data_IF_100021428423
#
_entry.id   IF_100021428423
#
_cell.length_a   1.000
_cell.length_b   1.000
_cell.length_c   1.000
_cell.angle_alpha   90.00
_cell.angle_beta   90.00
_cell.angle_gamma   90.00
#
_symmetry.space_group_name_H-M   'P 1'
#
loop_
_entity.id
_entity.type
_entity.pdbx_description
1 polymer ?
#
# COMPACT_ATOMS: atom_id res chain seq x y z
N UNK A 1 -5.03 8.31 -10.02
CA UNK A 1 -4.22 7.39 -9.14
C UNK A 1 -3.45 6.56 -9.59
N UNK A 2 -4.42 5.40 -9.51
CA UNK A 2 -4.14 3.86 -10.65
C UNK A 2 -3.22 3.68 -11.84
N UNK A 3 -2.87 4.44 -12.59
CA UNK A 3 -2.51 4.56 -13.82
C UNK A 3 -1.16 5.26 -13.31
N UNK A 4 -1.16 6.20 -12.70
CA UNK A 4 0.50 7.02 -12.50
C UNK A 4 0.76 5.77 -11.70
N UNK A 5 0.52 4.90 -10.57
CA UNK A 5 1.39 3.73 -9.55
C UNK A 5 1.55 2.64 -10.82
N UNK A 6 0.53 3.22 -11.87
CA UNK A 6 1.59 1.53 -12.60
C UNK A 6 2.68 1.70 -13.61
N UNK A 7 2.65 2.87 -13.83
CA UNK A 7 3.68 3.55 -14.40
C UNK A 7 4.69 3.33 -13.85
N UNK A 8 4.68 4.18 -12.74
CA UNK A 8 6.17 4.08 -12.32
C UNK A 8 6.16 2.98 -11.31
N UNK A 9 5.58 2.08 -10.91
CA UNK A 9 5.97 0.67 -10.55
C UNK A 9 6.75 -0.02 -11.99
N UNK A 10 6.00 -0.52 -13.04
CA UNK A 10 7.02 -0.41 -14.58
C UNK A 10 7.95 0.15 -15.00
N UNK A 11 8.26 1.11 -14.43
CA UNK A 11 9.69 2.24 -14.41
C UNK A 11 10.56 1.54 -13.71
N UNK A 12 9.96 1.46 -12.86
CA UNK A 12 10.87 0.66 -11.68
C UNK A 12 11.39 -0.79 -11.89
N UNK A 13 10.92 -1.93 -12.64
CA UNK A 13 10.89 -3.09 -13.40
C UNK A 13 9.99 -4.05 -12.38
N UNK A 14 9.10 -3.70 -11.02
CA UNK A 14 8.51 -4.34 -10.76
C UNK A 14 7.44 -5.07 -11.40
N UNK A 15 6.89 -6.38 -10.92
CA UNK A 15 5.76 -7.26 -11.17
C UNK A 15 4.86 -6.83 -10.68
N UNK A 16 3.46 -6.39 -10.88
CA UNK A 16 2.47 -5.77 -10.30
C UNK A 16 1.15 -6.59 -10.47
N UNK A 17 0.14 -6.65 -9.50
CA UNK A 17 -1.15 -7.31 -9.83
C UNK A 17 -1.67 -6.44 -9.50
N UNK A 18 -2.90 -5.77 -10.06
CA UNK A 18 -3.69 -5.19 -10.32
C UNK A 18 -5.65 -5.69 -9.38
N UNK A 19 -5.49 -5.35 -8.31
CA UNK A 19 -7.10 -6.09 -8.05
C UNK A 19 -8.12 -4.56 -8.10
N UNK A 20 -9.24 -4.81 -8.56
CA UNK A 20 -10.19 -3.86 -8.65
C UNK A 20 -11.20 -3.95 -7.73
N UNK A 21 -11.47 -4.91 -7.11
CA UNK A 21 -12.50 -5.08 -5.72
C UNK A 21 -11.58 -5.18 -4.73
N UNK A 22 -12.34 -5.29 -3.49
CA UNK A 22 -11.62 -6.17 -1.94
C UNK A 22 -11.76 -6.89 -2.23
N UNK A 23 -12.41 -7.79 -2.34
CA UNK A 23 -12.41 -9.31 -2.66
C UNK A 23 -11.23 -9.63 -3.80
N UNK A 24 -11.02 -9.21 -4.34
CA UNK A 24 -10.30 -9.78 -5.44
C UNK A 24 -9.12 -9.87 -4.56
N UNK A 25 -8.14 -8.23 -4.36
CA UNK A 25 -7.67 -8.00 -3.03
C UNK A 25 -7.04 -9.29 -1.91
N UNK A 26 -8.15 -9.47 -1.86
CA UNK A 26 -7.76 -10.26 -0.68
C UNK A 26 -7.52 -11.82 -0.50
N UNK A 27 -7.90 -11.93 -1.51
CA UNK A 27 -7.94 -13.52 -2.62
C UNK A 27 -6.15 -13.92 -2.85
N UNK A 28 -6.15 -12.37 -3.87
CA UNK A 28 -4.42 -12.78 -4.24
C UNK A 28 -3.30 -12.81 -2.94
N UNK A 29 -3.70 -11.73 -1.72
CA UNK A 29 -3.39 -11.56 -0.82
C UNK A 29 -2.83 -12.77 -0.17
N UNK A 30 -3.99 -13.64 -0.36
CA UNK A 30 -4.08 -15.32 0.29
C UNK A 30 -3.25 -16.08 -0.28
N UNK A 31 -2.82 -16.59 -0.95
CA UNK A 31 -1.95 -17.13 -2.32
C UNK A 31 -1.37 -16.70 -3.03
N UNK A 32 -0.93 -15.45 -2.64
CA UNK A 32 0.07 -14.85 -2.88
C UNK A 32 1.01 -14.17 -1.66
N UNK A 33 2.61 -14.07 -1.59
CA UNK A 33 2.99 -13.19 -0.44
C UNK A 33 3.78 -12.05 -1.61
N UNK A 34 3.08 -10.82 -1.24
CA UNK A 34 3.75 -9.46 -1.97
C UNK A 34 4.98 -8.58 -1.28
N UNK A 35 5.58 -8.46 -1.40
CA UNK A 35 6.98 -7.68 -0.98
C UNK A 35 6.22 -6.08 -0.96
N UNK A 36 5.27 -5.73 -1.80
CA UNK A 36 4.74 -4.46 -1.71
C UNK A 36 3.78 -4.70 -1.74
N UNK A 37 2.63 -3.83 -1.47
CA UNK A 37 1.01 -3.45 -1.42
C UNK A 37 0.71 -2.21 -1.78
N UNK A 38 0.10 -1.29 -2.17
CA UNK A 38 -0.03 -0.08 -2.44
C UNK A 38 -1.88 -0.71 -2.38
N UNK A 39 -2.50 0.38 -1.35
CA UNK A 39 -3.60 0.58 -1.49
C UNK A 39 -4.18 2.10 -0.64
N UNK A 40 -5.18 2.63 -1.47
CA UNK A 40 -6.05 3.64 -1.53
C UNK A 40 -7.09 3.39 -0.16
N UNK A 41 -7.41 4.58 0.69
CA UNK A 41 -7.76 4.86 1.52
C UNK A 41 -9.61 4.63 1.09
N UNK A 42 -9.91 5.09 0.00
CA UNK A 42 -11.23 5.05 -0.36
C UNK A 42 -11.42 3.52 -1.69
N UNK A 43 -10.12 2.73 -1.51
CA UNK A 43 -10.52 1.30 -2.43
C UNK A 43 -11.69 0.75 -2.13
N UNK A 44 -12.38 0.55 -3.38
CA UNK A 44 -13.52 -0.38 -3.93
C UNK A 44 -14.67 1.02 -3.05
N UNK A 45 -14.75 2.14 -3.06
CA UNK A 45 -15.92 3.00 -2.39
C UNK A 45 -15.72 3.22 -1.34
N UNK A 46 -14.92 2.28 -0.33
CA UNK A 46 -15.25 1.71 1.00
C UNK A 46 -14.47 3.57 1.87
N UNK A 47 -14.88 3.36 2.89
CA UNK A 47 -14.35 4.58 3.91
C UNK A 47 -12.56 4.08 4.63
N UNK A 48 -12.02 5.01 4.72
CA UNK A 48 -10.19 4.26 5.61
C UNK A 48 -10.73 3.25 6.42
N UNK A 49 -12.18 3.37 7.30
CA UNK A 49 -12.54 2.84 8.38
C UNK A 49 -12.98 0.94 8.10
N UNK A 50 -13.66 1.48 6.94
CA UNK A 50 -13.97 0.35 6.50
C UNK A 50 -13.62 -0.68 5.48
N UNK A 51 -12.17 -0.01 4.82
CA UNK A 51 -11.32 -0.81 3.98
C UNK A 51 -11.07 -2.34 4.60
N UNK A 52 -12.45 -3.06 3.89
CA UNK A 52 -11.97 -4.59 3.95
C UNK A 52 -10.62 -4.90 3.70
N UNK A 53 -9.71 -4.42 2.21
CA UNK A 53 -8.68 -4.69 2.49
C UNK A 53 -7.57 -4.22 3.41
N UNK A 54 -7.57 -2.70 4.17
CA UNK A 54 -6.81 -2.40 5.31
C UNK A 54 -7.34 -3.66 6.64
N UNK A 55 -8.15 -3.67 7.23
CA UNK A 55 -8.71 -4.78 7.88
C UNK A 55 -7.85 -5.91 7.87
N UNK A 56 -8.16 -6.74 6.51
CA UNK A 56 -7.77 -7.81 6.52
C UNK A 56 -6.07 -7.60 6.60
N UNK A 57 -5.44 -6.31 5.99
CA UNK A 57 -4.03 -6.47 6.42
C UNK A 57 -3.36 -6.57 7.55
N UNK A 58 -4.44 -5.22 8.57
CA UNK A 58 -3.88 -5.42 10.36
C UNK A 58 -4.62 -6.98 10.86
N UNK A 59 -5.09 -7.28 10.22
CA UNK A 59 -5.54 -8.88 10.85
C UNK A 59 -4.74 -9.98 10.47
N UNK A 60 -3.61 -9.82 9.20
CA UNK A 60 -2.77 -10.57 9.33
C UNK A 60 -1.81 -11.08 10.54
N UNK A 61 -1.70 -12.40 10.28
CA UNK A 61 -0.55 -12.78 11.11
C UNK A 61 1.08 -12.19 11.14
N UNK A 62 1.71 -11.66 12.47
CA UNK A 62 3.12 -11.01 12.51
C UNK A 62 3.74 -12.02 11.64
N UNK A 63 3.92 -13.07 11.45
CA UNK A 63 4.48 -13.77 10.56
C UNK A 63 4.71 -13.33 9.37
N UNK A 64 3.59 -13.07 8.69
CA UNK A 64 3.58 -12.84 7.16
C UNK A 64 3.65 -11.18 7.02
N UNK A 65 3.23 -10.04 8.57
CA UNK A 65 3.22 -8.95 7.89
C UNK A 65 4.33 -8.79 7.97
N UNK A 66 5.65 -9.30 8.38
CA UNK A 66 7.12 -8.93 8.49
C UNK A 66 7.74 -8.90 7.34
N UNK A 67 6.91 -9.75 6.16
CA UNK A 67 7.34 -9.64 4.50
C UNK A 67 6.43 -8.77 3.82
N UNK A 68 5.87 -8.25 3.94
CA UNK A 68 5.06 -7.36 3.35
C UNK A 68 5.14 -5.84 3.71
N UNK A 69 5.39 -5.37 2.63
CA UNK A 69 5.73 -3.75 2.74
C UNK A 69 4.23 -3.30 2.17
N UNK A 70 3.73 -2.10 3.03
CA UNK A 70 2.33 -1.70 3.23
C UNK A 70 2.19 0.27 2.70
N UNK A 71 1.65 0.28 1.74
CA UNK A 71 1.50 1.92 1.37
C UNK A 71 0.27 1.94 0.88
N UNK A 72 -0.25 2.90 2.17
CA UNK A 72 -1.42 3.69 2.10
C UNK A 72 -1.61 4.79 1.20
N UNK A 73 -2.42 4.86 -0.02
CA UNK A 73 -2.66 6.04 -0.47
C UNK A 73 -3.49 7.01 -0.36
N UNK A 74 -3.75 8.34 0.03
CA UNK A 74 -4.97 8.96 0.65
C UNK A 74 -4.45 10.68 0.73
N UNK A 75 -5.93 11.05 0.25
CA UNK A 75 -5.55 12.63 -0.03
C UNK A 75 -5.59 13.33 1.58
N UNK A 76 -6.14 12.24 2.46
CA UNK A 76 -6.35 12.60 4.50
C UNK A 76 -4.96 12.59 4.57
N UNK A 77 -3.63 12.27 4.06
CA UNK A 77 -2.92 11.44 4.63
C UNK A 77 -1.57 12.64 4.36
N UNK A 78 -0.37 13.03 4.74
CA UNK A 78 0.35 13.55 4.63
C UNK A 78 1.43 11.92 4.26
N UNK A 79 2.56 12.51 3.30
CA UNK A 79 3.20 11.64 2.61
C UNK A 79 4.79 11.16 2.92
N UNK A 80 4.91 10.11 3.69
CA UNK A 80 5.94 9.67 4.66
C UNK A 80 6.07 9.95 6.24
N UNK A 81 4.79 10.08 6.77
CA UNK A 81 4.47 10.55 7.86
C UNK A 81 4.76 9.04 8.53
N UNK A 82 5.16 8.71 9.52
CA UNK A 82 5.04 7.94 10.54
C UNK A 82 3.96 7.66 10.97
N UNK A 83 3.70 8.67 11.53
CA UNK A 83 2.72 8.55 12.95
C UNK A 83 1.02 8.28 12.18
N UNK A 84 1.13 8.19 11.04
CA UNK A 84 -0.37 8.11 10.65
C UNK A 84 -0.11 6.79 10.02
N UNK A 85 0.94 6.33 9.68
CA UNK A 85 1.25 4.82 8.86
C UNK A 85 1.06 3.90 10.02
N UNK A 86 1.97 4.32 11.41
CA UNK A 86 1.41 3.76 12.40
C UNK A 86 0.05 3.62 12.92
N UNK A 87 -0.82 4.47 12.96
CA UNK A 87 -2.37 4.38 12.99
C UNK A 87 -3.04 4.06 11.97
N UNK A 88 -2.55 4.08 11.33
CA UNK A 88 -3.34 2.71 10.44
C UNK A 88 -2.74 1.57 9.98
N UNK A 89 -1.90 1.08 11.11
CA UNK A 89 -1.22 0.16 10.94
C UNK A 89 -0.01 -1.11 9.56
N UNK A 90 0.23 0.50 8.13
CA UNK A 90 0.64 0.10 7.73
C UNK A 90 2.27 0.75 7.72
N UNK A 91 3.10 0.64 6.58
CA UNK A 91 4.89 1.12 6.48
C UNK A 91 4.79 2.70 5.84
N UNK A 92 3.91 2.97 5.21
CA UNK A 92 4.10 4.15 4.83
C UNK A 92 2.64 4.57 4.27
N UNK A 93 2.73 6.04 4.20
CA UNK A 93 1.77 6.68 3.52
C UNK A 93 2.31 7.80 2.83
N UNK A 94 1.24 7.83 1.87
CA UNK A 94 1.45 8.79 0.58
C UNK A 94 0.43 9.30 0.58
N UNK A 95 0.60 10.84 -0.11
CA UNK A 95 -0.73 11.41 -0.35
C UNK A 95 -0.32 11.95 -2.06
N UNK A 96 -2.02 11.67 -2.58
CA UNK A 96 -1.99 11.42 -4.08
C UNK A 96 -1.59 12.65 -5.27
N UNK A 97 -1.32 13.70 -4.22
CA UNK A 97 -0.38 15.08 -4.66
C UNK A 97 1.18 15.16 -4.86
N UNK A 98 1.96 13.62 -4.37
CA UNK A 98 3.34 13.34 -4.31
C UNK A 98 3.29 12.49 -5.28
N UNK A 99 2.62 11.84 -5.75
CA UNK A 99 2.18 10.45 -6.80
C UNK A 99 3.64 10.88 -7.57
N UNK A 100 3.63 12.11 -8.16
CA UNK A 100 4.62 11.94 -9.04
C UNK A 100 6.42 11.50 -8.86
N UNK A 101 6.45 11.25 -7.37
CA UNK A 101 7.53 11.31 -6.59
C UNK A 101 7.32 9.85 -5.88
N UNK A 102 6.40 9.37 -6.61
CA UNK A 102 6.19 7.37 -5.84
C UNK A 102 7.49 6.83 -5.83
N UNK A 103 8.18 6.88 -7.00
CA UNK A 103 9.35 6.07 -7.28
C UNK A 103 10.18 6.44 -6.20
N UNK A 104 11.03 7.65 -5.88
CA UNK A 104 12.00 8.24 -4.42
C UNK A 104 11.33 7.34 -3.37
N UNK A 105 9.89 7.76 -3.32
CA UNK A 105 9.41 7.58 -2.09
C UNK A 105 9.06 6.27 -2.19
N UNK A 106 8.56 5.25 -2.89
CA UNK A 106 8.77 3.79 -2.33
C UNK A 106 10.38 3.30 -2.11
N UNK A 107 11.46 3.43 -2.51
CA UNK A 107 12.68 3.16 -2.53
C UNK A 107 12.73 3.43 -1.32
N UNK A 108 12.81 4.89 -0.73
CA UNK A 108 13.18 5.26 0.21
C UNK A 108 12.47 4.14 1.84
N UNK A 109 10.50 4.13 1.20
CA UNK A 109 10.23 3.59 2.19
C UNK A 109 10.37 2.16 2.31
N UNK A 110 11.12 1.66 1.34
CA UNK A 110 11.68 -0.31 1.28
C UNK A 110 12.65 -0.28 2.48
N UNK A 111 13.35 0.97 1.50
CA UNK A 111 14.92 0.81 2.55
C UNK A 111 14.69 1.58 4.05
N UNK A 112 14.12 1.85 4.42
CA UNK A 112 13.62 1.82 6.22
C UNK A 112 13.15 0.74 6.25
N UNK A 113 12.45 0.28 5.70
CA UNK A 113 11.75 -1.25 6.08
C UNK A 113 12.52 -3.01 6.11
N UNK A 114 13.63 -2.18 5.47
CA UNK A 114 14.91 -3.69 5.24
C UNK A 114 15.64 -3.40 6.70
N UNK A 115 15.81 -2.25 7.39
CA UNK A 115 16.65 -2.11 8.27
C UNK A 115 16.25 -2.37 9.32
#
# INVERSE_FOLDING_TARGET
TAEVVKATLRELGFKFHLAETSEMAIERLRYTNYDCIVVHENFAGSLLRSNSVLNYLAALPMAQRRYSFVCLVGPSFKTLDAMQAFAQSVHLTLNPADLPNLGPILKKGEAEFEQ
#
